data_IF_802358269367
#
_entry.id   IF_802358269367
#
_cell.length_a   1.000
_cell.length_b   1.000
_cell.length_c   1.000
_cell.angle_alpha   90.00
_cell.angle_beta   90.00
_cell.angle_gamma   90.00
#
_symmetry.space_group_name_H-M   'P 1'
#
loop_
_entity.id
_entity.type
_entity.pdbx_description
1 polymer ?
#
# COMPACT_ATOMS: atom_id res chain seq x y z
N UNK A 1 2.66 26.55 4.85
CA UNK A 1 3.50 25.63 5.34
C UNK A 1 3.05 24.17 5.58
N UNK A 2 3.88 23.24 5.20
CA UNK A 2 3.64 22.08 4.96
C UNK A 2 3.69 21.59 6.11
N UNK A 3 2.75 20.92 6.71
CA UNK A 3 2.96 20.34 8.01
C UNK A 3 3.93 18.88 8.46
N UNK A 4 4.93 19.15 8.96
CA UNK A 4 5.53 18.28 8.93
C UNK A 4 5.03 16.76 9.11
N UNK A 5 5.40 15.72 8.03
CA UNK A 5 5.01 14.55 8.22
C UNK A 5 5.35 13.89 9.60
N UNK A 6 4.11 13.39 10.12
CA UNK A 6 3.92 12.77 11.90
C UNK A 6 5.38 11.75 12.24
N UNK A 7 5.49 11.25 13.42
CA UNK A 7 6.19 10.06 13.85
C UNK A 7 5.70 8.95 13.33
N UNK A 8 3.86 8.64 13.64
CA UNK A 8 3.14 7.83 13.30
C UNK A 8 2.78 7.43 11.70
N UNK A 9 3.01 8.47 10.84
CA UNK A 9 2.81 8.19 9.39
C UNK A 9 3.75 7.43 8.90
N UNK A 10 5.10 8.39 9.54
CA UNK A 10 6.75 7.36 9.24
C UNK A 10 6.31 5.92 9.67
N UNK A 11 6.00 5.53 10.31
CA UNK A 11 6.10 4.74 11.56
C UNK A 11 4.97 3.46 10.27
N UNK A 12 3.73 3.89 9.91
CA UNK A 12 2.87 3.29 9.06
C UNK A 12 3.48 3.16 7.31
N UNK A 13 4.42 3.88 7.30
CA UNK A 13 4.92 4.02 5.76
C UNK A 13 6.27 3.17 6.04
N UNK A 14 7.04 2.69 6.90
CA UNK A 14 7.91 1.63 7.15
C UNK A 14 7.58 0.43 7.31
N UNK A 15 6.36 0.49 7.84
CA UNK A 15 5.46 -1.39 8.10
C UNK A 15 4.95 -1.51 6.81
N UNK A 16 4.36 -0.66 5.74
CA UNK A 16 4.07 -0.57 4.61
C UNK A 16 4.80 -1.44 4.00
N UNK A 17 6.40 -0.84 4.01
CA UNK A 17 7.65 -1.34 3.06
C UNK A 17 7.99 -2.33 3.01
N UNK A 18 8.20 -2.67 4.45
CA UNK A 18 8.28 -4.12 5.06
C UNK A 18 7.05 -5.52 4.95
N UNK A 19 5.86 -5.10 4.87
CA UNK A 19 5.11 -5.83 4.51
C UNK A 19 5.67 -6.03 3.17
N UNK A 20 5.55 -5.02 2.33
CA UNK A 20 5.36 -5.35 1.18
C UNK A 20 6.63 -6.37 0.18
N UNK A 21 7.56 -5.61 1.21
CA UNK A 21 8.77 -6.91 1.00
C UNK A 21 8.47 -8.68 1.09
N UNK A 22 7.96 -8.57 2.33
CA UNK A 22 7.50 -10.38 2.61
C UNK A 22 6.31 -10.87 2.02
N UNK A 23 5.62 -10.26 0.84
CA UNK A 23 4.37 -10.21 0.72
C UNK A 23 4.87 -10.35 -1.01
N UNK A 24 6.28 -10.09 -1.13
CA UNK A 24 6.39 -10.71 -2.54
C UNK A 24 6.80 -9.33 -3.47
N UNK A 25 6.60 -8.43 -2.67
CA UNK A 25 6.86 -7.09 -3.79
C UNK A 25 8.67 -6.42 -3.19
N UNK A 26 9.33 -7.51 -4.04
CA UNK A 26 10.60 -7.14 -3.40
C UNK A 26 11.38 -5.39 -3.95
N UNK A 27 10.74 -5.17 -4.71
CA UNK A 27 10.92 -3.81 -5.33
C UNK A 27 10.67 -2.80 -4.85
N UNK A 28 10.23 -2.00 -3.45
CA UNK A 28 9.32 -0.93 -2.74
C UNK A 28 10.21 0.10 -2.38
N UNK A 29 9.47 1.32 -2.25
CA UNK A 29 10.09 3.12 -2.10
C UNK A 29 9.19 3.38 -1.31
N UNK A 30 9.39 4.72 -0.62
CA UNK A 30 8.23 5.48 -0.43
C UNK A 30 8.06 6.50 -0.91
N UNK A 31 7.45 7.23 -1.26
CA UNK A 31 7.13 8.82 -1.69
C UNK A 31 7.24 8.85 -2.94
N UNK A 32 6.47 8.02 -3.78
CA UNK A 32 6.49 7.39 -4.86
C UNK A 32 5.48 8.14 -5.95
N UNK A 33 5.57 8.45 -6.63
CA UNK A 33 4.55 9.49 -8.08
C UNK A 33 4.12 8.58 -8.63
N UNK A 34 2.70 8.14 -8.82
CA UNK A 34 1.98 7.54 -9.51
C UNK A 34 1.28 8.04 -10.54
N UNK A 35 2.05 7.32 -11.88
CA UNK A 35 2.04 7.27 -13.09
C UNK A 35 0.85 8.06 -13.41
N UNK A 36 0.93 9.51 -14.65
CA UNK A 36 -0.47 9.71 -14.76
C UNK A 36 -1.68 10.34 -14.25
N UNK A 37 -1.61 10.21 -13.25
CA UNK A 37 -2.08 10.52 -11.85
C UNK A 37 -2.49 11.93 -11.43
N UNK A 38 -1.00 12.40 -11.56
CA UNK A 38 -0.33 13.74 -10.26
C UNK A 38 -0.22 14.07 -9.09
N UNK A 39 -0.80 12.23 -8.26
CA UNK A 39 -0.49 12.24 -6.94
C UNK A 39 0.58 11.21 -6.64
N UNK A 40 1.15 11.13 -5.36
CA UNK A 40 2.00 10.78 -4.96
C UNK A 40 1.69 9.92 -3.71
N UNK A 41 2.10 8.03 -3.69
CA UNK A 41 1.52 7.09 -2.85
C UNK A 41 2.81 7.48 -1.87
N UNK A 42 1.92 7.14 -0.93
CA UNK A 42 3.19 6.50 0.59
C UNK A 42 3.78 5.45 0.45
N UNK A 43 3.57 4.46 -0.60
CA UNK A 43 4.54 3.71 -0.62
C UNK A 43 3.97 2.82 -2.08
N UNK A 44 4.83 2.92 -3.13
CA UNK A 44 4.66 2.14 -3.81
C UNK A 44 5.62 0.71 -4.42
N UNK A 45 5.47 -0.44 -4.89
CA UNK A 45 6.16 -1.85 -4.97
C UNK A 45 5.81 -2.29 -6.33
N UNK A 46 6.49 -3.64 -6.45
CA UNK A 46 6.35 -4.09 -7.48
C UNK A 46 7.28 -5.81 -7.23
N UNK A 47 6.67 -6.07 -7.85
CA UNK A 47 7.19 -8.01 -7.73
C UNK A 47 8.25 -7.60 -8.67
N UNK A 48 9.15 -9.43 -8.22
CA UNK A 48 10.17 -9.50 -9.56
C UNK A 48 9.33 -10.63 -10.47
N UNK A 49 10.07 -10.62 -11.38
CA UNK A 49 9.94 -12.45 -12.87
C UNK A 49 8.84 -11.16 -13.69
N UNK A 50 8.34 -12.57 -14.90
CA UNK A 50 7.53 -12.09 -15.86
C UNK A 50 6.48 -11.61 -16.10
N UNK A 51 6.01 -12.05 -14.44
CA UNK A 51 4.35 -11.46 -14.10
C UNK A 51 4.35 -10.52 -13.12
N UNK A 52 5.29 -9.81 -13.35
CA UNK A 52 5.40 -8.42 -12.48
C UNK A 52 3.98 -7.52 -12.54
N UNK A 53 4.34 -7.80 -10.74
CA UNK A 53 2.37 -7.57 -10.40
C UNK A 53 2.50 -5.47 -9.64
N UNK A 54 2.26 -4.28 -9.96
CA UNK A 54 2.34 -3.43 -9.14
C UNK A 54 1.42 -3.44 -7.53
N UNK A 55 2.00 -2.72 -6.73
CA UNK A 55 0.92 -2.18 -5.84
C UNK A 55 1.48 -0.81 -5.08
N UNK A 56 0.22 0.24 -4.72
CA UNK A 56 0.22 1.21 -3.91
C UNK A 56 0.20 1.13 -2.86
N UNK A 57 0.20 1.81 -1.80
CA UNK A 57 -0.27 1.57 -0.29
C UNK A 57 -0.46 3.21 -0.02
N UNK A 58 -1.65 3.54 0.54
CA UNK A 58 -1.80 4.63 1.03
C UNK A 58 -2.25 4.46 2.91
N UNK A 59 -1.65 5.09 3.38
CA UNK A 59 -1.16 5.76 5.13
C UNK A 59 -2.09 6.46 5.93
N UNK A 60 -3.36 6.10 6.47
CA UNK A 60 -4.08 7.48 7.01
C UNK A 60 -4.06 6.58 8.84
N UNK A 61 -3.93 7.81 9.19
CA UNK A 61 -3.87 7.78 10.45
C UNK A 61 -5.06 8.43 11.07
N UNK A 62 -6.07 9.06 10.98
CA UNK A 62 -7.76 9.29 11.04
C UNK A 62 -8.52 8.86 9.84
N UNK A 63 -9.90 8.63 10.23
CA UNK A 63 -10.77 8.65 9.61
C UNK A 63 -11.35 9.68 8.59
N UNK A 64 -10.98 11.09 9.26
CA UNK A 64 -11.47 12.17 8.86
C UNK A 64 -10.21 12.53 7.03
N UNK A 65 -9.37 12.13 7.71
CA UNK A 65 -8.31 12.40 5.89
C UNK A 65 -8.74 11.42 4.82
N UNK A 66 -9.50 10.03 5.39
CA UNK A 66 -10.46 9.46 3.91
C UNK A 66 -11.50 10.31 3.59
N UNK A 67 -12.05 10.96 4.40
CA UNK A 67 -13.60 11.83 3.83
C UNK A 67 -13.51 13.04 4.06
N UNK A 68 -12.64 13.93 4.22
CA UNK A 68 -11.88 14.88 3.49
C UNK A 68 -13.48 15.91 3.25
N UNK A 69 -13.38 15.17 1.61
CA UNK A 69 -13.40 15.47 1.17
C UNK A 69 -14.95 14.67 0.17
N UNK A 70 -15.51 13.83 0.82
CA UNK A 70 -16.60 12.76 0.70
C UNK A 70 -18.01 13.81 0.73
N UNK A 71 -18.60 13.95 -0.04
CA UNK A 71 -20.04 14.33 0.35
C UNK A 71 -21.03 13.17 1.09
N UNK A 72 -21.50 14.10 2.06
CA UNK A 72 -22.40 13.18 2.61
C UNK A 72 -24.03 12.73 2.01
N UNK A 73 -23.64 12.10 1.36
CA UNK A 73 -25.16 11.04 0.73
C UNK A 73 -25.42 10.07 1.31
N UNK A 74 -26.71 9.71 2.30
CA UNK A 74 -27.23 8.59 3.02
C UNK A 74 -27.55 7.56 2.27
N UNK A 75 -27.91 7.66 0.83
CA UNK A 75 -28.41 6.85 -0.07
C UNK A 75 -27.07 6.08 -0.57
N UNK A 76 -25.71 6.58 -0.79
CA UNK A 76 -25.08 5.81 -1.03
C UNK A 76 -24.12 5.23 -0.39
N UNK A 77 -24.18 6.09 1.03
CA UNK A 77 -23.54 4.98 2.17
C UNK A 77 -24.23 3.74 2.38
N UNK A 78 -25.64 3.82 2.16
CA UNK A 78 -26.68 2.91 2.78
C UNK A 78 -26.43 1.62 1.51
N UNK A 79 -26.26 1.88 0.34
CA UNK A 79 -25.62 0.93 -1.18
C UNK A 79 -24.31 0.22 -0.95
N UNK A 80 -23.24 1.21 -0.49
CA UNK A 80 -21.84 0.65 -0.22
C UNK A 80 -22.20 -0.04 0.67
N UNK A 81 -22.48 0.25 2.39
CA UNK A 81 -22.70 -1.16 3.01
C UNK A 81 -23.92 -2.38 2.80
N UNK A 82 -24.63 -2.01 1.68
CA UNK A 82 -25.33 -3.07 1.40
C UNK A 82 -24.61 -4.12 0.29
N UNK A 83 -23.85 -3.36 -0.70
CA UNK A 83 -22.66 -4.14 -1.62
C UNK A 83 -21.44 -4.51 -0.94
N UNK A 84 -21.00 -4.29 -0.13
CA UNK A 84 -20.01 -4.78 0.56
C UNK A 84 -20.17 -6.19 1.42
N UNK A 85 -21.42 -6.24 2.34
CA UNK A 85 -22.01 -7.12 3.21
C UNK A 85 -22.18 -8.22 1.78
N UNK A 86 -23.20 -8.13 0.47
CA UNK A 86 -23.22 -9.31 -0.53
C UNK A 86 -21.74 -9.25 -1.46
N UNK A 87 -20.80 -8.80 -1.15
CA UNK A 87 -19.38 -9.31 -1.70
C UNK A 87 -18.81 -10.05 -0.47
N UNK A 88 -18.85 -9.42 0.46
CA UNK A 88 -18.48 -10.63 1.26
C UNK A 88 -19.29 -11.84 1.72
N UNK A 89 -19.90 -11.88 1.46
CA UNK A 89 -21.36 -13.36 1.12
C UNK A 89 -20.76 -13.92 0.21
N UNK A 90 -20.56 -13.21 -1.29
CA UNK A 90 -20.17 -13.51 -2.27
C UNK A 90 -18.72 -14.29 -2.20
N UNK A 91 -17.74 -13.57 -1.60
CA UNK A 91 -16.17 -14.24 -1.83
C UNK A 91 -17.05 -15.78 -0.73
N UNK A 92 -17.05 -15.33 0.52
CA UNK A 92 -17.14 -16.84 1.50
C UNK A 92 -17.66 -17.86 0.75
N UNK A 93 -18.93 -17.63 -0.13
CA UNK A 93 -19.56 -18.95 -0.79
C UNK A 93 -18.56 -19.38 -2.12
N UNK A 94 -17.51 -18.67 -2.66
CA UNK A 94 -16.86 -18.97 -3.87
C UNK A 94 -15.75 -19.44 -3.48
N UNK A 95 -14.78 -18.76 -2.08
CA UNK A 95 -13.97 -19.86 -1.16
C UNK A 95 -14.29 -20.60 -0.70
N UNK A 96 -15.67 -21.20 -0.48
CA UNK A 96 -16.02 -22.31 -0.21
C UNK A 96 -15.85 -23.80 -1.66
N UNK A 97 -16.37 -23.10 -2.30
CA UNK A 97 -16.37 -23.35 -3.59
C UNK A 97 -14.79 -24.10 -4.44
N UNK A 98 -14.10 -23.08 -4.40
CA UNK A 98 -12.88 -22.91 -5.02
C UNK A 98 -11.85 -22.81 -3.69
N UNK A 99 -11.16 -23.93 -3.05
CA UNK A 99 -10.47 -24.18 -2.45
C UNK A 99 -9.08 -23.75 -2.81
N UNK A 100 -8.43 -24.14 -4.15
CA UNK A 100 -7.51 -23.49 -5.23
C UNK A 100 -7.26 -21.72 -4.84
N UNK A 101 -8.06 -20.64 -4.48
CA UNK A 101 -7.93 -19.51 -4.69
C UNK A 101 -8.18 -19.62 -3.04
N UNK A 102 -7.53 -20.24 -2.07
CA UNK A 102 -7.14 -20.51 -0.55
C UNK A 102 -5.64 -19.88 -0.74
N UNK A 103 -5.23 -19.05 -0.35
CA UNK A 103 -3.65 -18.72 0.45
C UNK A 103 -3.33 -19.23 1.27
N UNK A 104 -2.95 -20.08 1.31
CA UNK A 104 -2.49 -21.21 2.49
C UNK A 104 -0.93 -20.32 3.06
N UNK A 105 -1.52 -19.48 4.28
CA UNK A 105 -0.66 -19.29 4.93
C UNK A 105 -0.85 -20.41 6.63
N UNK A 106 -0.20 -21.48 6.28
CA UNK A 106 -0.25 -22.81 7.08
C UNK A 106 0.20 -22.35 8.47
N UNK A 107 0.19 -21.30 9.21
CA UNK A 107 0.59 -21.25 10.51
C UNK A 107 -0.93 -20.36 10.72
N UNK A 108 -1.75 -19.99 10.15
CA UNK A 108 -3.05 -19.35 10.68
C UNK A 108 -4.08 -19.33 9.61
N UNK A 109 -4.69 -20.82 10.14
CA UNK A 109 -5.87 -21.55 8.72
C UNK A 109 -7.43 -20.60 9.47
N UNK A 110 -7.74 -19.83 10.32
CA UNK A 110 -8.77 -18.84 10.64
C UNK A 110 -8.45 -17.75 9.95
N UNK A 111 -7.44 -17.24 9.42
CA UNK A 111 -7.27 -15.86 8.52
C UNK A 111 -6.51 -16.62 7.05
N UNK A 112 -7.07 -17.31 6.69
CA UNK A 112 -7.25 -17.68 5.16
C UNK A 112 -7.69 -17.28 4.33
N UNK A 113 -6.91 -16.54 3.57
CA UNK A 113 -7.25 -15.31 3.17
C UNK A 113 -7.46 -15.94 1.76
N UNK A 114 -8.63 -15.67 0.65
CA UNK A 114 -8.90 -15.72 -0.74
C UNK A 114 -8.33 -14.42 -1.42
N UNK A 115 -7.20 -15.29 -2.60
CA UNK A 115 -6.73 -14.63 -3.92
C UNK A 115 -8.09 -14.38 -4.74
N UNK A 116 -9.00 -13.69 -4.86
CA UNK A 116 -9.42 -13.38 -6.03
C UNK A 116 -9.21 -12.33 -6.78
N UNK A 117 -8.05 -11.97 -7.30
CA UNK A 117 -7.29 -11.40 -8.02
C UNK A 117 -7.47 -11.69 -9.51
N UNK A 118 -6.99 -13.11 -9.76
CA UNK A 118 -7.53 -13.95 -11.09
C UNK A 118 -8.60 -14.55 -10.84
N UNK A 119 -10.00 -14.13 -10.32
CA UNK A 119 -11.34 -15.07 -10.33
C UNK A 119 -11.85 -14.23 -12.00
N UNK A 120 -12.34 -15.26 -12.24
CA UNK A 120 -13.41 -14.90 -13.78
C UNK A 120 -14.59 -15.46 -13.35
N UNK A 121 -15.28 -14.77 -12.66
CA UNK A 121 -16.45 -14.67 -11.84
C UNK A 121 -17.42 -13.63 -12.33
N UNK A 122 -18.68 -13.47 -13.18
CA UNK A 122 -19.64 -12.88 -13.63
C UNK A 122 -20.16 -11.81 -12.32
N UNK A 123 -20.83 -12.00 -11.67
CA UNK A 123 -21.38 -11.57 -10.38
C UNK A 123 -20.43 -11.06 -9.46
N UNK A 124 -19.95 -11.85 -9.41
CA UNK A 124 -18.48 -11.38 -8.25
C UNK A 124 -17.78 -9.67 -8.94
N UNK A 125 -17.45 -9.79 -10.46
CA UNK A 125 -16.95 -8.68 -11.14
C UNK A 125 -18.16 -7.66 -11.26
N UNK A 126 -19.23 -7.97 -11.11
CA UNK A 126 -20.54 -6.72 -11.43
C UNK A 126 -20.51 -6.29 -10.17
N UNK A 127 -20.93 -7.10 -9.08
CA UNK A 127 -20.72 -6.61 -7.61
C UNK A 127 -19.85 -5.67 -7.15
N UNK A 128 -18.41 -5.61 -7.66
CA UNK A 128 -17.47 -5.15 -7.71
C UNK A 128 -17.68 -3.65 -8.12
N UNK A 129 -17.82 -3.72 -9.42
CA UNK A 129 -18.26 -2.58 -10.01
C UNK A 129 -19.09 -1.94 -9.84
N UNK A 130 -20.53 -2.45 -9.36
CA UNK A 130 -21.69 -2.06 -8.62
C UNK A 130 -20.81 -1.28 -7.29
N UNK A 131 -20.09 -1.93 -6.34
CA UNK A 131 -19.83 -1.32 -5.53
C UNK A 131 -18.83 0.48 -5.67
N UNK A 132 -17.70 -0.06 -6.64
CA UNK A 132 -16.86 0.63 -6.88
C UNK A 132 -17.37 2.32 -7.95
N UNK A 133 -19.04 2.18 -8.37
CA UNK A 133 -19.59 3.02 -8.69
C UNK A 133 -20.35 4.11 -7.43
N UNK A 134 -20.36 3.13 -6.66
CA UNK A 134 -21.46 4.33 -5.60
C UNK A 134 -20.62 3.97 -4.40
N UNK A 135 -19.26 3.97 -4.16
CA UNK A 135 -17.96 4.59 -3.65
C UNK A 135 -17.46 5.80 -3.99
N UNK A 136 -17.56 6.06 -5.39
CA UNK A 136 -16.88 6.43 -6.38
C UNK A 136 -17.83 7.88 -5.79
N UNK A 137 -19.10 7.44 -6.13
CA UNK A 137 -19.90 8.69 -5.59
C UNK A 137 -19.87 9.62 -4.51
N UNK A 138 -19.79 8.40 -2.83
CA UNK A 138 -19.46 9.01 -2.17
C UNK A 138 -17.76 9.44 -1.56
N UNK A 139 -16.56 8.94 -2.29
CA UNK A 139 -15.40 9.63 -2.72
C UNK A 139 -15.16 10.85 -3.82
N UNK A 140 -15.93 11.07 -4.58
CA UNK A 140 -15.93 11.80 -5.95
C UNK A 140 -14.93 13.65 -5.77
N UNK A 141 -13.68 13.23 -6.45
CA UNK A 141 -12.84 13.68 -6.19
C UNK A 141 -11.70 13.16 -5.44
N UNK A 142 -11.92 12.50 -4.70
CA UNK A 142 -10.66 11.91 -4.14
C UNK A 142 -9.81 11.33 -5.25
N UNK A 143 -8.45 11.21 -4.63
CA UNK A 143 -7.01 10.25 -4.94
C UNK A 143 -7.34 8.68 -5.01
N UNK A 144 -8.28 8.61 -3.93
CA UNK A 144 -8.71 6.90 -4.37
C UNK A 144 -9.38 6.48 -5.37
N UNK A 145 -10.76 7.03 -5.62
CA UNK A 145 -11.51 6.88 -6.80
C UNK A 145 -10.60 7.14 -8.38
N UNK A 146 -9.90 8.04 -8.20
CA UNK A 146 -9.32 8.16 -9.48
C UNK A 146 -7.99 7.04 -9.40
N UNK A 147 -7.02 6.73 -8.54
CA UNK A 147 -6.23 5.94 -8.67
C UNK A 147 -7.03 4.22 -9.09
N UNK A 148 -8.28 4.04 -8.81
CA UNK A 148 -8.72 2.83 -8.85
C UNK A 148 -9.10 2.76 -10.42
N UNK A 149 -9.76 4.04 -10.88
CA UNK A 149 -10.93 4.28 -12.31
C UNK A 149 -9.19 4.00 -13.14
N UNK A 150 -8.15 4.49 -13.34
CA UNK A 150 -7.00 4.61 -13.87
C UNK A 150 -6.24 3.59 -13.87
N UNK A 151 -6.39 2.33 -12.98
CA UNK A 151 -5.94 1.29 -12.94
C UNK A 151 -4.77 1.70 -12.69
N UNK A 152 -4.02 2.66 -11.43
CA UNK A 152 -2.93 2.74 -11.47
C UNK A 152 -1.34 1.97 -11.37
N UNK A 153 -1.97 0.91 -10.83
CA UNK A 153 -1.53 -0.57 -10.50
C UNK A 153 -1.88 -1.75 -10.05
N UNK A 154 -1.39 -2.74 -10.05
CA UNK A 154 -2.51 -3.78 -9.84
C UNK A 154 -3.42 -3.66 -8.73
N UNK A 155 -2.85 -3.29 -7.98
CA UNK A 155 -3.25 -3.59 -6.48
C UNK A 155 -3.10 -2.03 -5.35
N UNK A 156 -4.09 -2.01 -4.63
CA UNK A 156 -4.12 -0.74 -3.87
C UNK A 156 -4.90 -1.21 -2.27
N UNK A 157 -3.96 -0.64 -1.39
CA UNK A 157 -4.03 -0.99 0.04
C UNK A 157 -4.27 0.39 0.64
N UNK A 158 -5.06 0.59 1.84
CA UNK A 158 -5.07 1.63 2.76
C UNK A 158 -4.82 0.29 3.83
N UNK A 159 -3.61 1.57 4.62
CA UNK A 159 -2.81 1.30 5.60
C UNK A 159 -3.15 1.80 6.68
N UNK A 160 -3.65 1.40 7.44
CA UNK A 160 -4.17 2.40 9.45
C UNK A 160 -3.70 1.88 10.23
N UNK A 161 -4.19 2.14 11.59
CA UNK A 161 -4.54 1.85 12.98
C UNK A 161 -5.79 1.12 13.04
N UNK A 162 -5.54 0.08 14.62
CA UNK A 162 -6.77 -0.47 14.34
C UNK A 162 -7.93 0.14 15.19
N UNK A 163 -9.07 0.25 14.40
CA UNK A 163 -10.31 1.08 14.66
C UNK A 163 -10.54 1.93 13.55
N UNK A 164 -9.97 2.55 13.03
CA UNK A 164 -9.77 3.78 12.32
C UNK A 164 -11.15 3.94 11.05
N UNK A 165 -11.11 2.40 10.43
CA UNK A 165 -12.08 2.63 9.39
C UNK A 165 -13.17 0.85 10.06
N UNK A 166 -14.01 0.98 9.27
CA UNK A 166 -15.24 0.12 9.16
C UNK A 166 -15.08 -0.36 7.77
N UNK A 167 -15.27 -1.62 7.77
CA UNK A 167 -15.01 -1.73 6.09
C UNK A 167 -15.52 -1.60 5.32
N UNK A 168 -16.73 -0.99 5.37
CA UNK A 168 -17.76 -0.45 4.46
C UNK A 168 -17.27 0.99 3.81
N UNK A 169 -16.24 1.32 5.00
CA UNK A 169 -15.69 2.57 4.30
C UNK A 169 -14.08 2.19 3.06
N UNK A 170 -13.53 1.45 3.26
CA UNK A 170 -12.75 0.94 2.66
C UNK A 170 -12.77 0.90 0.91
N UNK A 171 -12.10 2.00 0.03
CA UNK A 171 -12.36 2.12 -1.13
C UNK A 171 -12.43 0.82 -1.60
N UNK A 172 -13.74 0.39 -2.22
CA UNK A 172 -13.88 -0.11 -3.26
C UNK A 172 -12.65 -1.09 -4.17
N UNK A 173 -12.76 -2.50 -3.81
CA UNK A 173 -11.31 -3.13 -4.67
C UNK A 173 -9.78 -2.82 -4.00
N UNK A 174 -10.01 -1.80 -2.83
CA UNK A 174 -8.73 -1.35 -2.14
C UNK A 174 -9.22 -2.87 -0.77
N UNK A 175 -7.85 -3.21 -0.70
CA UNK A 175 -7.23 -4.00 0.66
C UNK A 175 -7.05 -2.96 1.86
N UNK A 176 -7.07 -3.76 2.84
CA UNK A 176 -7.11 -2.89 4.51
C UNK A 176 -6.07 -3.79 5.51
N UNK A 177 -4.80 -3.07 5.13
CA UNK A 177 -3.81 -3.30 6.09
C UNK A 177 -4.15 -2.51 7.29
N UNK A 178 -3.76 -3.49 8.87
CA UNK A 178 -4.16 -2.53 10.06
C UNK A 178 -2.78 -2.74 11.08
N UNK A 179 -2.28 -1.82 11.16
CA UNK A 179 -1.19 -1.87 12.39
C UNK A 179 -1.57 -2.54 13.75
N UNK A 180 -0.80 -3.99 13.89
CA UNK A 180 -1.10 -4.37 15.17
C UNK A 180 0.35 -4.62 15.99
N UNK A 181 0.39 -4.97 17.07
CA UNK A 181 1.33 -5.23 18.34
C UNK A 181 2.37 -6.60 17.75
N UNK A 182 2.96 -6.84 17.26
CA UNK A 182 3.89 -7.96 17.16
C UNK A 182 4.19 -9.04 18.06
N UNK A 183 4.09 -10.30 18.10
CA UNK A 183 4.14 -11.03 19.38
C UNK A 183 5.56 -11.25 19.65
N UNK A 184 5.61 -10.68 21.31
CA UNK A 184 6.70 -10.85 22.29
C UNK A 184 7.59 -9.44 21.59
N UNK A 185 9.01 -9.86 21.49
CA UNK A 185 9.81 -8.54 21.06
C UNK A 185 10.12 -8.22 19.97
N UNK A 186 9.17 -8.82 18.91
CA UNK A 186 9.06 -8.54 17.53
C UNK A 186 8.24 -7.00 17.51
N UNK A 187 8.79 -5.83 16.84
CA UNK A 187 8.17 -5.05 16.78
C UNK A 187 6.75 -4.97 16.31
N UNK A 188 6.12 -3.76 15.96
CA UNK A 188 4.31 -3.50 15.19
C UNK A 188 4.85 -4.53 13.76
N UNK A 189 2.88 -4.85 13.51
CA UNK A 189 3.40 -5.69 12.16
C UNK A 189 2.25 -5.00 11.49
N UNK A 190 1.62 -5.53 10.26
CA UNK A 190 0.86 -5.18 9.59
C UNK A 190 -0.07 -6.23 9.12
N UNK A 191 -1.56 -6.35 9.64
CA UNK A 191 -2.31 -7.73 9.50
C UNK A 191 -3.18 -7.20 8.23
N UNK A 192 -3.50 -8.31 7.92
CA UNK A 192 -4.52 -7.84 6.49
C UNK A 192 -5.65 -8.16 6.67
N UNK A 193 -6.67 -7.29 6.82
CA UNK A 193 -7.90 -7.01 7.04
C UNK A 193 -8.70 -7.68 5.60
N UNK A 194 -8.67 -6.76 4.59
CA UNK A 194 -9.01 -7.31 3.58
C UNK A 194 -8.13 -6.89 2.54
N UNK A 195 -8.33 -8.16 1.41
CA UNK A 195 -7.67 -8.28 0.38
C UNK A 195 -7.93 -7.03 -0.77
N UNK A 196 -6.87 -6.36 -1.54
CA UNK A 196 -7.73 -6.24 -2.72
C UNK A 196 -7.95 -6.80 -3.78
N UNK A 197 -8.82 -6.30 -4.87
CA UNK A 197 -9.17 -6.98 -6.21
C UNK A 197 -8.19 -6.17 -7.03
N UNK A 198 -7.77 -7.31 -7.72
CA UNK A 198 -6.88 -6.71 -8.98
C UNK A 198 -7.70 -5.96 -9.83
N UNK A 199 -6.76 -4.45 -10.42
CA UNK A 199 -7.17 -3.46 -11.19
C UNK A 199 -6.91 -4.13 -12.44
N UNK A 200 -6.33 -5.25 -12.88
CA UNK A 200 -5.78 -5.51 -14.32
C UNK A 200 -4.68 -4.36 -14.66
N UNK A 201 -4.37 -4.09 -14.15
CA UNK A 201 -3.18 -2.96 -14.54
C UNK A 201 -2.32 -3.39 -16.30
N UNK A 202 -2.40 -2.16 -16.81
CA UNK A 202 -1.53 -2.71 -18.12
C UNK A 202 -0.60 -2.57 -18.35
N UNK A 203 0.19 -3.41 -19.02
CA UNK A 203 2.13 -3.33 -18.59
C UNK A 203 2.72 -1.59 -18.82
N UNK A 204 2.30 -0.90 -20.09
CA UNK A 204 3.09 0.28 -19.52
C UNK A 204 2.51 1.24 -18.30
N UNK A 205 1.51 0.68 -17.33
CA UNK A 205 1.57 1.28 -16.26
C UNK A 205 2.09 0.92 -15.50
N UNK A 206 2.37 -0.68 -15.30
CA UNK A 206 3.33 -1.32 -14.47
C UNK A 206 4.58 -1.19 -14.74
N UNK A 207 4.76 -0.73 -15.82
CA UNK A 207 6.59 -0.29 -16.01
C UNK A 207 6.81 1.22 -15.51
N UNK A 208 5.62 2.04 -16.27
CA UNK A 208 5.96 3.70 -15.72
C UNK A 208 6.04 3.64 -13.82
N UNK A 209 5.45 2.70 -13.56
CA UNK A 209 5.30 2.98 -12.12
C UNK A 209 6.52 2.34 -11.57
N UNK A 210 7.08 1.29 -11.79
CA UNK A 210 8.42 0.55 -11.89
C UNK A 210 9.45 1.44 -12.03
N UNK A 211 9.53 2.29 -13.38
CA UNK A 211 10.65 3.68 -13.65
C UNK A 211 10.56 4.79 -12.46
N UNK A 212 9.58 5.17 -12.25
CA UNK A 212 8.95 5.95 -10.83
C UNK A 212 9.84 5.33 -9.34
N UNK A 213 9.66 3.93 -9.08
CA UNK A 213 10.21 3.53 -8.05
C UNK A 213 11.67 3.83 -8.43
N UNK A 214 12.11 3.05 -9.61
CA UNK A 214 13.53 3.40 -9.47
C UNK A 214 14.49 4.70 -9.72
N UNK A 215 13.30 5.71 -9.97
CA UNK A 215 13.64 7.04 -9.82
C UNK A 215 13.98 7.39 -8.40
N UNK A 216 13.37 7.07 -7.81
CA UNK A 216 13.62 7.34 -6.05
C UNK A 216 14.28 6.55 -5.09
N UNK A 217 14.58 5.61 -5.50
CA UNK A 217 15.77 4.30 -5.35
C UNK A 217 16.97 5.33 -5.08
N UNK A 218 17.46 5.32 -6.69
CA UNK A 218 18.54 6.06 -7.40
C UNK A 218 18.45 7.39 -6.87
N UNK A 219 17.80 8.33 -6.28
CA UNK A 219 17.87 9.64 -5.24
C UNK A 219 18.27 9.89 -4.03
N UNK A 220 17.59 8.34 -3.74
CA UNK A 220 17.93 8.23 -2.13
C UNK A 220 19.26 7.66 -1.70
N UNK A 221 20.07 7.10 -2.58
CA UNK A 221 21.72 6.94 -2.79
C UNK A 221 22.64 7.66 -3.43
N UNK A 222 21.85 8.76 -3.70
CA UNK A 222 22.58 9.79 -4.19
C UNK A 222 22.97 11.10 -3.11
N UNK A 223 21.88 10.89 -2.38
CA UNK A 223 21.49 11.78 -0.83
C UNK A 223 22.50 11.01 0.10
N UNK A 224 22.36 10.06 0.58
CA UNK A 224 23.41 9.09 1.22
C UNK A 224 24.85 8.87 1.13
N UNK A 225 25.15 9.25 -0.30
CA UNK A 225 26.94 9.20 -0.43
C UNK A 225 27.42 10.32 -0.62
N UNK A 226 26.92 11.49 -0.22
CA UNK A 226 27.79 12.89 -0.20
C UNK A 226 27.87 12.99 1.33
N UNK A 227 27.21 12.48 2.29
CA UNK A 227 27.70 12.15 3.95
C UNK A 227 28.51 11.78 4.12
N UNK A 228 29.45 10.74 3.72
CA UNK A 228 30.51 9.65 3.92
C UNK A 228 31.83 10.25 3.52
N UNK A 229 31.84 11.42 2.64
CA UNK A 229 33.28 11.64 1.83
C UNK A 229 34.02 12.43 2.63
N UNK A 230 33.57 13.41 4.21
CA UNK A 230 34.25 14.57 4.75
C UNK A 230 34.58 13.91 6.00
N UNK A 231 35.30 13.08 6.16
CA UNK A 231 36.04 12.47 7.43
C UNK A 231 37.03 11.80 7.77
N UNK A 232 38.09 12.09 6.58
CA UNK A 232 39.59 11.82 6.87
C UNK A 232 40.84 12.65 6.26
N UNK A 233 40.89 13.41 6.68
CA UNK A 233 42.32 14.36 6.49
C UNK A 233 42.97 14.51 8.06
N UNK A 234 43.96 13.32 7.86
CA UNK A 234 44.50 13.02 8.98
C UNK A 234 45.41 14.06 9.45
N UNK A 235 45.66 14.28 10.37
CA UNK A 235 46.71 15.69 10.79
C UNK A 235 48.08 14.36 11.27
N UNK A 236 48.85 14.29 10.49
CA UNK A 236 50.41 14.05 10.21
C UNK A 236 51.11 15.38 11.49
N UNK A 237 51.33 14.59 12.46
CA UNK A 237 52.17 15.47 13.66
C UNK A 237 53.57 15.23 13.30
N UNK A 238 54.04 16.08 12.92
CA UNK A 238 55.96 16.22 12.41
C UNK A 238 56.47 16.26 14.31
N UNK A 239 57.07 15.06 14.68
CA UNK A 239 57.84 15.02 15.47
C UNK A 239 59.42 15.57 15.47
N UNK A 240 59.44 16.74 15.81
CA UNK A 240 61.08 17.33 16.21
C UNK A 240 61.96 16.84 17.05
N UNK A 241 62.68 16.05 16.89
CA UNK A 241 63.90 15.23 17.97
C UNK A 241 64.79 16.63 17.65
N UNK A 242 64.92 17.13 19.10
CA UNK A 242 65.92 17.90 19.14
C UNK A 242 67.00 16.97 20.08
N UNK A 243 68.11 16.91 19.79
CA UNK A 243 69.06 16.41 20.21
C UNK A 243 70.38 16.99 21.01
N UNK A 244 70.26 17.61 22.01
CA UNK A 244 71.65 18.40 22.65
C UNK A 244 73.29 17.35 22.59
N UNK A 245 73.80 18.60 22.05
CA UNK A 245 75.34 18.11 22.15
C UNK A 245 75.78 18.45 23.31
#
# INVERSE_FOLDING_TARGET
>A
MSQGETVQHRQLKALALTWAQQNGFAIAVAEVRVPKSGYRADVGACSRGAGRRTVVFECKQARADLLKDARREDEARSKVAELTDRLKKLEELIGGHRPDLRVSDELFPEFAAWDFSGLEHATHRKVVAELAKWQERLLSGTKFAKLWRWRAADFFYLVSEEGIFAEAEVPAGWGLLVRVPGAGEQGDELKLMRRPVGTEASEEQRIALLENIALVATRARGDGGEARADGSEGKTEKTTTDEPG
#
